data_IF_217943537361
#
_entry.id   IF_217943537361
#
_cell.length_a   1.000
_cell.length_b   1.000
_cell.length_c   1.000
_cell.angle_alpha   90.00
_cell.angle_beta   90.00
_cell.angle_gamma   90.00
#
_symmetry.space_group_name_H-M   'P 1'
#
loop_
_entity.id
_entity.type
_entity.pdbx_description
1 polymer ?
#
# COMPACT_ATOMS: atom_id res chain seq x y z
N UNK A 1 -16.83 2.59 -5.84
CA UNK A 1 -15.55 3.34 -5.78
C UNK A 1 -14.96 2.08 -4.71
N UNK A 2 -13.95 1.12 -4.90
CA UNK A 2 -13.59 0.37 -3.87
C UNK A 2 -11.91 -0.18 -4.63
N UNK A 3 -10.79 0.06 -3.12
CA UNK A 3 -9.35 0.35 -3.63
C UNK A 3 -8.82 -1.29 -3.04
N UNK A 4 -8.37 -2.06 -3.86
CA UNK A 4 -7.67 -2.89 -3.66
C UNK A 4 -5.89 -2.64 -4.06
N UNK A 5 -5.16 -3.46 -2.93
CA UNK A 5 -3.26 -3.70 -2.93
C UNK A 5 -3.33 -4.34 -3.94
N UNK A 6 -2.68 -4.04 -5.13
CA UNK A 6 -2.27 -5.53 -6.02
C UNK A 6 -0.89 -6.15 -5.92
N UNK A 7 -0.15 -5.04 -5.46
CA UNK A 7 1.50 -5.77 -5.38
C UNK A 7 2.17 -4.33 -3.99
N UNK A 8 3.18 -5.28 -3.95
CA UNK A 8 4.12 -4.43 -2.86
C UNK A 8 5.27 -5.01 -3.21
N UNK A 9 6.52 -4.13 -3.10
CA UNK A 9 7.90 -3.88 -3.06
C UNK A 9 8.64 -3.58 -2.41
N UNK A 10 9.28 -4.46 -1.31
CA UNK A 10 9.19 -6.16 -1.33
C UNK A 10 8.15 -6.67 -0.84
N UNK A 11 7.97 -7.61 -1.56
CA UNK A 11 6.74 -8.45 -0.97
C UNK A 11 6.10 -8.96 -0.07
N UNK A 12 7.04 -8.92 1.10
CA UNK A 12 7.10 -9.03 1.96
C UNK A 12 5.80 -7.88 3.01
N UNK A 13 6.16 -6.17 2.07
CA UNK A 13 4.80 -5.65 2.42
C UNK A 13 3.58 -5.98 2.45
N UNK A 14 3.01 -6.76 1.81
CA UNK A 14 2.07 -7.20 1.82
C UNK A 14 1.15 -7.72 2.89
N UNK A 15 1.67 -8.19 3.98
CA UNK A 15 1.59 -8.43 5.39
C UNK A 15 1.35 -7.52 6.25
N UNK A 16 2.08 -6.18 5.59
CA UNK A 16 2.48 -5.15 6.64
C UNK A 16 1.34 -4.20 6.63
N UNK A 17 0.82 -3.85 5.54
CA UNK A 17 0.36 -3.11 5.18
C UNK A 17 -1.42 -2.84 5.28
N UNK A 18 -2.06 -2.34 5.30
CA UNK A 18 -3.45 -2.74 5.64
C UNK A 18 -4.17 -1.57 4.95
N UNK A 19 -5.06 -1.84 3.47
CA UNK A 19 -5.59 -0.67 3.16
C UNK A 19 -7.23 -1.30 3.28
N UNK A 20 -7.76 0.27 3.57
CA UNK A 20 -9.08 0.01 3.88
C UNK A 20 -9.97 0.02 2.31
N UNK A 21 -10.64 -0.80 2.01
CA UNK A 21 -11.20 -0.72 0.40
C UNK A 21 -12.16 0.30 0.18
N UNK A 22 -12.70 1.15 1.16
CA UNK A 22 -13.61 1.97 1.37
C UNK A 22 -12.93 3.24 1.21
N UNK A 23 -11.96 3.51 1.65
CA UNK A 23 -11.79 4.84 2.64
C UNK A 23 -10.45 5.41 1.56
N UNK A 24 -9.21 4.32 1.37
CA UNK A 24 -8.06 4.12 0.88
C UNK A 24 -6.93 4.39 1.87
N UNK A 25 -7.67 4.57 2.97
CA UNK A 25 -6.49 4.57 4.43
C UNK A 25 -5.54 3.49 4.24
N UNK A 26 -4.13 3.44 3.99
CA UNK A 26 -3.24 2.52 4.51
C UNK A 26 -2.65 2.80 5.58
N UNK A 27 -3.12 1.81 6.55
CA UNK A 27 -2.37 1.32 7.92
C UNK A 27 -1.23 0.50 7.97
N UNK A 28 -0.05 0.48 8.91
CA UNK A 28 0.61 -0.33 9.30
C UNK A 28 0.03 -1.20 10.44
N UNK A 29 0.14 -2.55 9.94
CA UNK A 29 0.12 -3.58 11.07
C UNK A 29 1.07 -4.30 11.60
N UNK A 30 2.42 -3.94 12.40
CA UNK A 30 3.29 -4.53 12.76
C UNK A 30 4.38 -2.79 13.10
N UNK A 31 4.86 -3.69 13.59
CA UNK A 31 6.55 -2.89 13.44
C UNK A 31 7.95 -2.90 11.71
N UNK A 32 8.06 -1.71 11.62
CA UNK A 32 8.82 -1.69 10.42
C UNK A 32 10.29 -1.68 10.98
N UNK A 33 11.42 -2.39 10.33
CA UNK A 33 12.68 -2.33 10.77
C UNK A 33 13.43 -1.89 9.31
N UNK A 34 14.74 -0.73 10.06
CA UNK A 34 15.24 0.05 8.77
C UNK A 34 16.21 -1.19 8.10
N UNK A 35 16.77 -1.84 9.07
CA UNK A 35 18.02 -2.70 8.88
C UNK A 35 17.66 -3.40 8.11
N UNK A 36 16.44 -3.97 7.88
CA UNK A 36 15.80 -5.42 7.22
C UNK A 36 15.23 -4.29 6.07
N UNK A 37 14.48 -3.23 5.93
CA UNK A 37 13.97 -2.81 4.59
C UNK A 37 13.74 -1.16 4.57
N UNK A 38 14.10 -0.45 3.99
CA UNK A 38 14.57 0.85 4.07
C UNK A 38 13.01 1.68 3.31
N UNK A 39 12.24 1.06 2.34
CA UNK A 39 11.16 1.65 1.08
C UNK A 39 10.59 0.10 0.84
N UNK A 40 9.16 0.85 0.81
CA UNK A 40 8.30 -0.43 0.14
C UNK A 40 7.49 1.26 -0.70
N UNK A 41 7.39 0.20 -2.22
CA UNK A 41 6.17 0.49 -3.35
C UNK A 41 4.92 -0.14 -3.12
N UNK A 42 3.65 -0.06 -3.16
CA UNK A 42 2.57 -0.18 -3.32
C UNK A 42 1.57 0.18 -4.19
N UNK A 43 1.28 -0.75 -5.19
CA UNK A 43 0.18 -0.89 -6.03
C UNK A 43 -1.06 -0.35 -5.61
N UNK A 44 -1.41 0.33 -5.57
CA UNK A 44 -3.25 0.32 -5.75
C UNK A 44 -3.88 0.70 -6.66
N UNK A 45 -5.02 -0.12 -6.79
CA UNK A 45 -5.92 0.46 -7.95
C UNK A 45 -7.32 0.43 -7.40
N UNK A 46 -7.98 1.43 -7.80
CA UNK A 46 -9.55 1.89 -7.89
C UNK A 46 -10.73 1.74 -8.75
N UNK A 47 -11.38 1.10 -8.41
CA UNK A 47 -12.52 0.56 -9.40
C UNK A 47 -13.87 1.15 -9.02
N UNK A 48 -14.34 2.31 -9.94
CA UNK A 48 -15.64 2.43 -9.93
C UNK A 48 -16.98 1.52 -9.32
N UNK A 49 -17.46 2.21 -9.87
CA UNK A 49 -19.30 0.86 -10.16
C UNK A 49 -20.26 1.14 -10.87
N UNK A 50 -19.45 1.73 -11.81
CA UNK A 50 -20.02 1.80 -13.50
C UNK A 50 -20.20 0.43 -14.18
N UNK A 51 -20.88 0.69 -15.44
CA UNK A 51 -20.93 -0.65 -16.23
C UNK A 51 -20.89 -0.17 -17.16
N UNK A 52 -19.48 -0.59 -18.32
CA UNK A 52 -18.70 -1.38 -17.24
C UNK A 52 -18.17 -0.45 -16.39
N UNK A 53 -17.45 -1.47 -15.34
CA UNK A 53 -16.75 -0.37 -14.42
C UNK A 53 -15.06 -0.40 -14.92
N UNK A 54 -14.61 1.37 -14.67
CA UNK A 54 -13.18 1.93 -15.05
C UNK A 54 -12.42 1.55 -13.47
N UNK A 55 -10.93 1.46 -14.02
CA UNK A 55 -10.02 1.05 -12.67
C UNK A 55 -8.88 2.65 -13.05
N UNK A 56 -8.90 2.88 -12.06
CA UNK A 56 -7.58 3.99 -11.77
C UNK A 56 -6.53 2.96 -10.83
N UNK A 57 -5.03 3.28 -11.63
CA UNK A 57 -4.25 2.71 -10.64
C UNK A 57 -2.83 3.76 -10.03
N UNK A 58 -2.45 3.66 -8.70
CA UNK A 58 -1.04 4.85 -8.40
C UNK A 58 -0.68 3.77 -8.01
N UNK A 59 0.71 4.75 -7.51
CA UNK A 59 1.97 4.25 -6.78
C UNK A 59 2.38 4.98 -5.19
N UNK A 60 1.98 4.18 -4.49
CA UNK A 60 2.56 4.61 -2.76
C UNK A 60 4.10 4.29 -2.71
N UNK A 61 4.79 4.87 -2.07
CA UNK A 61 6.36 5.56 -1.52
C UNK A 61 6.59 5.41 -0.33
N UNK A 62 6.30 4.12 0.48
CA UNK A 62 7.11 4.32 1.87
C UNK A 62 7.69 4.47 2.34
N UNK A 63 8.58 5.61 2.65
CA UNK A 63 10.52 5.37 3.00
C UNK A 63 10.33 5.18 4.83
N UNK A 64 11.29 4.38 5.05
CA UNK A 64 11.34 4.01 6.39
C UNK A 64 12.33 4.68 6.78
N UNK A 65 12.33 5.70 7.75
CA UNK A 65 13.55 6.54 9.36
C UNK A 65 13.74 5.49 9.76
N UNK A 66 15.24 5.51 9.91
CA UNK A 66 16.31 5.55 11.09
C UNK A 66 15.59 6.26 11.84
N UNK A 67 15.12 5.81 13.44
CA UNK A 67 15.25 6.58 14.56
C UNK A 67 16.54 7.00 15.28
N UNK A 68 17.58 5.96 14.69
CA UNK A 68 18.23 6.04 15.56
C UNK A 68 19.83 7.17 14.99
N UNK A 69 19.22 8.15 13.53
CA UNK A 69 20.19 9.17 13.57
C UNK A 69 19.76 10.38 14.03
#
# INVERSE_FOLDING_TARGET
MTFTMTTTFPPKGINLFLLNPKSGEIRLMGPLDFEDVRSYEIQIEATDRGTPPLSGHCKVVVEVLDVND
#
